data_IF_082694542780
#
_entry.id   IF_082694542780
#
_cell.length_a   1.000
_cell.length_b   1.000
_cell.length_c   1.000
_cell.angle_alpha   90.00
_cell.angle_beta   90.00
_cell.angle_gamma   90.00
#
_symmetry.space_group_name_H-M   'P 1'
#
loop_
_entity.id
_entity.type
_entity.pdbx_description
1 polymer ?
#
# COMPACT_ATOMS: atom_id res chain seq x y z
N UNK A 1 13.00 37.37 12.48
CA UNK A 1 14.03 36.85 11.00
C UNK A 1 12.72 36.41 10.29
N UNK A 2 12.96 37.73 9.06
CA UNK A 2 11.84 38.00 8.18
C UNK A 2 12.28 36.71 7.24
N UNK A 3 10.59 35.99 7.71
CA UNK A 3 10.43 34.93 6.02
C UNK A 3 10.91 35.63 5.08
N UNK A 4 11.77 35.70 4.10
CA UNK A 4 11.57 35.78 2.30
C UNK A 4 10.23 35.34 1.67
N UNK A 5 9.53 36.07 1.17
CA UNK A 5 7.90 36.02 0.36
C UNK A 5 8.73 34.23 -0.28
N UNK A 6 7.55 33.18 -0.13
CA UNK A 6 7.89 32.30 -0.93
C UNK A 6 8.55 31.10 -0.53
N UNK A 7 9.43 31.28 0.90
CA UNK A 7 10.32 30.54 1.81
C UNK A 7 9.42 29.50 2.47
N UNK A 8 9.46 28.19 2.26
CA UNK A 8 9.33 27.03 2.51
C UNK A 8 10.03 26.25 4.00
N UNK A 9 9.13 26.50 4.87
CA UNK A 9 9.75 25.82 6.02
C UNK A 9 9.10 24.15 6.05
N UNK A 10 10.24 23.91 6.42
CA UNK A 10 10.04 22.07 5.97
C UNK A 10 10.49 21.92 7.19
N UNK A 11 9.96 20.55 8.14
CA UNK A 11 10.42 19.83 9.05
C UNK A 11 10.98 18.18 8.28
N UNK A 12 12.09 17.93 9.21
CA UNK A 12 12.23 16.78 8.80
C UNK A 12 12.51 16.03 10.35
N UNK A 13 11.95 14.59 10.01
CA UNK A 13 12.14 13.83 11.19
C UNK A 13 13.42 12.18 10.23
N UNK A 14 14.21 12.70 11.66
CA UNK A 14 15.61 11.07 10.88
C UNK A 14 15.49 10.04 12.36
N UNK A 15 15.54 9.23 11.40
CA UNK A 15 14.91 7.76 12.64
C UNK A 15 16.39 6.97 11.74
N UNK A 16 16.52 5.81 12.93
CA UNK A 16 17.49 4.58 12.66
C UNK A 16 16.53 3.58 11.72
N UNK A 17 16.82 3.64 10.53
CA UNK A 17 16.24 2.54 9.26
C UNK A 17 15.67 1.20 9.94
N UNK A 18 16.68 0.76 10.58
CA UNK A 18 16.45 -0.28 11.00
C UNK A 18 15.18 -0.84 12.02
N UNK A 19 14.93 0.58 13.03
CA UNK A 19 14.04 0.66 13.93
C UNK A 19 12.87 0.95 13.14
N UNK A 20 12.24 1.92 12.22
CA UNK A 20 11.63 2.27 11.28
C UNK A 20 10.74 1.06 10.87
N UNK A 21 11.25 0.19 10.18
CA UNK A 21 10.94 -1.32 9.63
C UNK A 21 10.41 -2.27 10.75
N UNK A 22 10.66 -2.38 11.83
CA UNK A 22 10.10 -3.27 12.66
C UNK A 22 8.90 -2.59 13.55
N UNK A 23 9.22 -1.65 13.77
CA UNK A 23 8.34 -0.50 14.48
C UNK A 23 7.02 -0.34 13.60
N UNK A 24 5.38 -0.29 14.39
CA UNK A 24 4.71 -0.34 13.59
C UNK A 24 4.03 1.36 14.01
N UNK A 25 5.10 2.14 14.82
CA UNK A 25 4.60 3.41 15.65
C UNK A 25 4.57 4.82 14.79
N UNK A 26 4.12 4.56 13.22
CA UNK A 26 4.15 5.11 12.34
C UNK A 26 3.54 6.65 12.95
N UNK A 27 2.27 6.53 13.30
CA UNK A 27 2.00 7.30 13.99
C UNK A 27 2.17 8.40 15.14
N UNK A 28 3.45 7.92 15.71
CA UNK A 28 4.10 8.92 16.70
C UNK A 28 4.98 9.81 15.69
N UNK A 29 5.43 9.33 14.38
CA UNK A 29 6.43 9.84 13.69
C UNK A 29 5.59 10.99 13.09
N UNK A 30 4.66 10.75 12.71
CA UNK A 30 3.61 11.60 11.54
C UNK A 30 2.84 13.10 12.58
N UNK A 31 2.49 12.26 13.62
CA UNK A 31 2.32 13.55 14.52
C UNK A 31 3.11 14.68 15.03
N UNK A 32 4.42 14.01 15.28
CA UNK A 32 5.61 14.42 15.07
C UNK A 32 6.01 16.23 14.42
N UNK A 33 5.90 15.28 12.88
CA UNK A 33 6.18 15.93 11.95
C UNK A 33 5.07 16.79 11.69
N UNK A 34 3.51 16.85 12.14
CA UNK A 34 3.01 17.40 11.50
C UNK A 34 2.71 18.79 12.86
N UNK A 35 3.60 18.71 13.84
CA UNK A 35 2.87 19.24 15.10
C UNK A 35 1.87 19.18 15.86
N UNK A 36 1.16 18.26 16.07
CA UNK A 36 0.32 17.87 16.48
C UNK A 36 -0.11 16.94 17.80
N UNK A 37 -0.98 16.78 18.42
CA UNK A 37 -0.96 16.02 19.85
C UNK A 37 -1.92 14.91 19.11
N UNK A 38 -1.48 13.60 19.67
CA UNK A 38 -1.79 11.85 19.00
C UNK A 38 -3.16 12.12 18.34
N UNK A 39 -2.84 11.74 17.32
CA UNK A 39 -3.80 11.84 16.54
C UNK A 39 -3.55 10.31 15.86
N UNK A 40 -4.50 9.69 16.26
CA UNK A 40 -4.92 8.28 15.54
C UNK A 40 -5.11 7.92 14.12
N UNK A 41 -4.60 7.75 13.33
CA UNK A 41 -4.49 8.19 11.75
C UNK A 41 -5.21 6.41 11.08
N UNK A 42 -6.40 6.73 10.67
CA UNK A 42 -7.56 5.78 10.36
C UNK A 42 -7.65 6.04 9.61
N UNK A 43 -7.89 4.58 8.46
CA UNK A 43 -8.76 4.86 7.48
C UNK A 43 -9.99 3.88 7.64
N UNK A 44 -11.18 4.28 6.94
CA UNK A 44 -12.29 2.99 6.57
C UNK A 44 -11.64 2.21 5.93
N UNK A 45 -12.75 0.95 7.08
CA UNK A 45 -12.26 -0.63 6.02
C UNK A 45 -12.58 -0.44 4.39
N UNK A 46 -13.30 0.26 3.72
CA UNK A 46 -13.26 0.15 2.46
C UNK A 46 -12.43 0.93 1.47
N UNK A 47 -11.68 2.02 2.14
CA UNK A 47 -10.70 2.73 1.85
C UNK A 47 -9.75 2.10 2.29
N UNK A 48 -9.20 1.45 2.94
CA UNK A 48 -8.20 0.70 3.31
C UNK A 48 -8.25 -0.64 2.07
N UNK A 49 -9.13 -1.09 1.73
CA UNK A 49 -9.56 -2.37 0.86
C UNK A 49 -9.30 -1.78 -0.65
N UNK A 50 -9.65 -0.75 -0.73
CA UNK A 50 -9.73 0.10 -2.28
C UNK A 50 -8.29 0.46 -2.33
N UNK A 51 -7.26 1.25 -1.49
CA UNK A 51 -6.13 1.47 -1.67
C UNK A 51 -5.27 0.31 -1.92
N UNK A 52 -5.17 -0.99 -0.97
CA UNK A 52 -4.51 -1.83 -1.23
C UNK A 52 -4.69 -2.86 -2.64
N UNK A 53 -6.22 -3.34 -2.43
CA UNK A 53 -6.72 -3.79 -4.01
C UNK A 53 -6.10 -2.92 -5.40
N UNK A 54 -6.05 -1.29 -4.81
CA UNK A 54 -5.44 -0.83 -6.26
C UNK A 54 -3.80 -0.87 -6.11
N UNK A 55 -3.30 -0.89 -5.46
CA UNK A 55 -1.81 -1.23 -5.42
C UNK A 55 -1.27 -2.31 -5.48
N UNK A 56 -1.98 -3.54 -5.39
CA UNK A 56 -1.80 -5.01 -5.57
C UNK A 56 -2.10 -5.09 -7.02
N UNK A 57 -3.19 -4.62 -8.08
CA UNK A 57 -3.65 -4.52 -8.96
C UNK A 57 -2.38 -3.75 -10.17
N UNK A 58 -1.72 -2.90 -9.74
CA UNK A 58 -0.99 -1.37 -10.28
C UNK A 58 0.02 -2.30 -11.07
N UNK A 59 0.53 -2.04 -12.38
CA UNK A 59 1.45 -2.32 -12.83
C UNK A 59 2.17 -0.80 -12.73
N UNK A 60 1.88 0.18 -12.57
CA UNK A 60 2.55 1.10 -12.63
C UNK A 60 1.92 2.19 -11.31
N UNK A 61 2.79 3.75 -11.25
CA UNK A 61 2.23 4.55 -9.76
C UNK A 61 0.77 4.20 -9.62
N UNK A 62 0.00 4.64 -8.65
CA UNK A 62 -1.40 4.79 -7.63
C UNK A 62 -1.47 6.22 -7.78
N UNK A 63 -2.24 6.98 -7.98
CA UNK A 63 -3.05 8.57 -7.92
C UNK A 63 -3.59 8.20 -6.65
N UNK A 64 -3.96 9.00 -6.15
CA UNK A 64 -4.49 9.69 -4.80
C UNK A 64 -4.96 11.29 -5.03
N UNK A 65 -6.05 11.53 -5.16
CA UNK A 65 -5.87 13.21 -4.77
C UNK A 65 -6.56 13.55 -3.58
N UNK A 66 -6.66 13.00 -2.79
CA UNK A 66 -7.11 12.85 -1.00
C UNK A 66 -5.89 13.12 -0.48
N UNK A 67 -5.55 14.78 -0.73
CA UNK A 67 -4.52 15.00 0.31
C UNK A 67 -4.43 15.35 1.50
N UNK A 68 -5.81 15.54 2.17
CA UNK A 68 -5.96 15.50 3.88
C UNK A 68 -6.07 13.91 4.70
N UNK A 69 -6.46 13.46 3.23
CA UNK A 69 -6.18 11.30 3.91
C UNK A 69 -4.96 11.25 3.98
N UNK A 70 -3.82 11.92 3.44
CA UNK A 70 -2.65 11.28 2.99
C UNK A 70 -1.66 10.54 4.50
N UNK A 71 -2.15 11.79 5.60
CA UNK A 71 -1.27 11.24 6.46
C UNK A 71 -1.84 9.78 7.00
N UNK A 72 -3.56 9.35 6.59
CA UNK A 72 -4.01 8.38 7.42
C UNK A 72 -3.66 7.09 6.37
N UNK A 73 -3.14 6.81 5.08
CA UNK A 73 -3.23 6.44 3.93
C UNK A 73 -1.36 6.12 4.38
N UNK A 74 -1.05 7.00 4.66
CA UNK A 74 0.66 6.38 4.74
C UNK A 74 0.45 5.64 6.38
N UNK A 75 -0.31 5.84 7.46
CA UNK A 75 0.02 5.52 8.35
C UNK A 75 -0.57 3.91 8.10
N UNK A 76 -1.99 4.01 7.78
CA UNK A 76 -2.25 2.26 7.25
C UNK A 76 -1.39 1.60 6.38
N UNK A 77 -1.13 1.85 5.30
CA UNK A 77 -0.16 1.49 4.37
C UNK A 77 1.43 0.99 5.54
N UNK A 78 1.68 1.52 6.24
CA UNK A 78 2.96 1.23 7.16
C UNK A 78 2.54 0.28 7.77
N UNK A 79 1.63 0.33 8.49
CA UNK A 79 0.96 -0.90 9.75
C UNK A 79 0.41 -1.81 9.09
N UNK A 80 0.14 -1.94 7.58
CA UNK A 80 -0.68 -3.32 6.78
C UNK A 80 1.07 -3.75 6.20
N UNK A 81 1.62 -3.59 6.07
CA UNK A 81 2.98 -4.14 5.64
C UNK A 81 3.57 -4.77 6.40
N UNK A 82 4.75 -5.47 5.78
CA UNK A 82 5.90 -6.57 6.28
C UNK A 82 6.98 -5.79 6.35
N UNK A 83 7.93 -5.68 7.02
CA UNK A 83 9.12 -5.23 6.95
C UNK A 83 10.00 -5.10 5.90
N UNK A 84 9.77 -6.50 4.79
CA UNK A 84 10.44 -6.05 3.27
C UNK A 84 10.00 -5.38 2.73
N UNK A 85 8.46 -5.21 2.81
CA UNK A 85 7.46 -4.51 1.85
C UNK A 85 7.83 -2.95 2.02
N UNK A 86 7.76 -2.91 3.93
CA UNK A 86 8.38 -1.29 4.39
C UNK A 86 9.25 -0.76 3.09
N UNK A 87 10.66 -1.42 3.45
CA UNK A 87 11.53 -1.08 2.72
C UNK A 87 11.67 -0.48 1.49
N UNK A 88 10.85 -1.06 1.23
CA UNK A 88 10.35 -0.92 -0.99
C UNK A 88 9.32 0.16 -0.59
N UNK A 89 8.72 0.46 0.29
CA UNK A 89 7.39 1.45 0.16
C UNK A 89 8.05 2.89 -0.33
N UNK A 90 7.34 3.09 -1.21
CA UNK A 90 8.00 4.66 -1.70
C UNK A 90 6.70 5.68 -1.94
N UNK A 91 5.88 6.73 -1.46
CA UNK A 91 4.95 7.42 -1.16
C UNK A 91 5.12 9.07 -1.32
N UNK A 92 5.08 9.32 -2.14
CA UNK A 92 4.87 11.29 -2.69
C UNK A 92 4.12 11.68 -2.58
N UNK A 93 4.33 13.20 -2.30
CA UNK A 93 3.02 14.09 -3.02
C UNK A 93 3.98 14.74 -3.56
N UNK A 94 3.83 15.25 -4.99
CA UNK A 94 4.53 15.41 -6.41
C UNK A 94 3.30 16.63 -6.89
N UNK A 95 3.33 17.82 -7.47
CA UNK A 95 2.45 18.57 -8.27
C UNK A 95 2.45 18.65 -10.10
N UNK A 96 3.84 17.31 -10.65
CA UNK A 96 3.88 17.73 -11.79
C UNK A 96 4.26 15.79 -12.22
N UNK A 97 3.81 15.43 -13.22
CA UNK A 97 3.98 13.79 -13.87
C UNK A 97 6.08 13.90 -13.68
N UNK A 98 6.56 15.08 -14.46
CA UNK A 98 7.94 15.12 -14.39
C UNK A 98 8.67 14.77 -13.24
N UNK A 99 7.88 14.96 -11.99
CA UNK A 99 8.79 14.68 -10.67
C UNK A 99 8.63 12.74 -10.60
N UNK A 100 7.85 12.16 -11.34
CA UNK A 100 8.26 10.44 -11.24
C UNK A 100 9.14 9.68 -11.97
N UNK A 101 10.03 10.88 -13.11
CA UNK A 101 10.22 10.09 -13.82
C UNK A 101 11.58 9.31 -13.47
N UNK A 102 12.39 10.35 -12.30
CA UNK A 102 13.33 9.67 -11.64
C UNK A 102 13.44 8.47 -10.65
N UNK A 103 12.24 8.42 -10.20
CA UNK A 103 12.30 6.98 -9.18
C UNK A 103 11.80 6.12 -9.35
N UNK A 104 12.65 4.65 -9.46
CA UNK A 104 12.68 3.51 -9.40
C UNK A 104 11.70 2.34 -9.06
N UNK A 105 10.96 2.88 -7.82
CA UNK A 105 10.33 2.27 -7.27
C UNK A 105 8.83 2.76 -6.85
N UNK A 106 8.42 3.83 -7.31
CA UNK A 106 7.30 4.23 -6.93
C UNK A 106 5.66 3.71 -6.42
N UNK A 107 5.32 3.79 -5.36
CA UNK A 107 4.12 2.65 -5.00
C UNK A 107 3.14 3.79 -5.44
N UNK A 108 2.96 4.92 -4.64
CA UNK A 108 1.95 5.67 -4.44
C UNK A 108 2.41 7.51 -4.25
N UNK A 109 1.68 8.38 -5.66
CA UNK A 109 1.47 9.35 -5.36
C UNK A 109 0.54 10.06 -4.87
N UNK A 110 0.23 11.00 -4.01
CA UNK A 110 -0.40 11.96 -3.85
C UNK A 110 -0.17 13.51 -4.67
N UNK A 111 -0.99 13.83 -5.63
CA UNK A 111 -1.53 14.26 -6.11
C UNK A 111 -2.37 15.51 -6.02
N UNK A 112 -2.49 17.19 -5.89
CA UNK A 112 -2.59 18.05 -5.33
C UNK A 112 -4.29 18.24 -6.00
N UNK A 113 -5.27 18.38 -5.94
CA UNK A 113 -6.72 18.05 -7.08
C UNK A 113 -6.63 18.80 -7.85
N UNK A 114 -6.15 19.86 -8.55
CA UNK A 114 -6.03 20.81 -9.56
C UNK A 114 -4.80 20.76 -10.42
N UNK A 115 -3.93 19.63 -10.30
CA UNK A 115 -3.16 19.26 -10.72
C UNK A 115 -3.57 17.64 -11.40
N UNK A 116 -4.28 17.17 -10.88
CA UNK A 116 -4.62 15.69 -11.50
C UNK A 116 -5.09 15.59 -12.89
N UNK A 117 -5.46 16.67 -13.82
CA UNK A 117 -5.67 16.87 -15.16
C UNK A 117 -4.58 16.62 -15.84
N UNK A 118 -3.57 16.77 -15.38
CA UNK A 118 -1.86 16.75 -16.16
C UNK A 118 -1.65 15.74 -16.33
N UNK A 119 -2.14 14.54 -15.43
CA UNK A 119 -1.12 12.77 -15.83
C UNK A 119 -2.15 12.11 -16.02
N UNK A 120 -1.21 11.71 -16.87
CA UNK A 120 -1.90 10.86 -18.08
C UNK A 120 -2.54 9.44 -17.62
N UNK A 121 -3.15 8.80 -18.38
CA UNK A 121 -3.97 7.44 -18.14
C UNK A 121 -3.47 6.16 -17.83
N UNK A 122 -2.23 6.68 -18.00
CA UNK A 122 -1.31 5.17 -17.85
C UNK A 122 -1.00 4.84 -16.07
N UNK A 123 -1.93 5.58 -15.07
CA UNK A 123 -1.48 5.72 -13.81
C UNK A 123 -2.90 5.05 -13.38
N UNK A 124 -2.78 4.15 -12.56
CA UNK A 124 -3.84 3.77 -11.68
C UNK A 124 -4.13 4.74 -10.47
N UNK A 125 -5.47 5.05 -10.29
CA UNK A 125 -6.12 5.69 -9.23
C UNK A 125 -6.62 5.19 -8.32
N UNK A 126 -6.19 5.58 -7.11
CA UNK A 126 -7.68 5.00 -5.89
C UNK A 126 -8.99 5.48 -5.98
N UNK A 127 -9.80 4.75 -6.64
CA UNK A 127 -11.46 4.90 -6.52
C UNK A 127 -11.90 5.16 -5.01
N UNK A 128 -12.33 6.26 -4.34
CA UNK A 128 -12.31 6.62 -3.20
C UNK A 128 -13.91 6.40 -3.03
N UNK A 129 -14.73 6.14 -3.85
CA UNK A 129 -15.91 6.00 -3.53
C UNK A 129 -16.60 4.55 -4.33
N UNK A 130 -16.06 3.83 -4.73
CA UNK A 130 -16.30 2.29 -5.42
C UNK A 130 -16.06 1.37 -4.42
N UNK A 131 -17.25 0.48 -4.26
CA UNK A 131 -17.85 -0.70 -3.57
C UNK A 131 -16.08 -1.34 -3.96
N UNK A 132 -15.53 -2.07 -3.17
CA UNK A 132 -14.05 -2.39 -3.84
C UNK A 132 -14.33 -4.00 -3.70
N UNK A 133 -13.64 -4.86 -4.93
CA UNK A 133 -13.67 -6.20 -4.63
C UNK A 133 -12.92 -6.54 -4.09
N UNK A 134 -13.49 -7.33 -3.25
CA UNK A 134 -12.94 -8.22 -1.97
C UNK A 134 -11.76 -9.24 -2.31
N UNK A 135 -10.24 -9.07 -2.51
CA UNK A 135 -9.36 -9.78 -2.09
C UNK A 135 -9.14 -10.54 -1.10
N UNK A 136 -8.81 -12.13 -1.04
CA UNK A 136 -8.13 -12.61 0.43
C UNK A 136 -7.22 -12.16 0.60
N UNK A 137 -5.97 -11.74 -0.14
CA UNK A 137 -5.02 -11.03 0.35
C UNK A 137 -5.00 -9.51 0.65
N UNK A 138 -5.84 -9.15 -0.10
CA UNK A 138 -6.34 -7.55 1.00
C UNK A 138 -7.27 -7.90 2.22
N UNK A 139 -7.80 -8.71 2.14
CA UNK A 139 -8.45 -9.11 3.80
C UNK A 139 -7.78 -9.61 4.45
N UNK A 140 -6.52 -10.45 3.88
CA UNK A 140 -5.07 -11.10 5.26
C UNK A 140 -4.74 -10.03 5.91
N UNK A 141 -4.43 -8.89 4.78
CA UNK A 141 -3.52 -7.53 5.00
C UNK A 141 -4.03 -7.03 6.26
N UNK A 142 -5.73 -6.09 6.15
CA UNK A 142 -6.36 -6.11 7.06
C UNK A 142 -6.43 -6.62 8.32
N UNK A 143 -6.58 -8.12 8.00
CA UNK A 143 -6.56 -8.82 9.62
C UNK A 143 -5.37 -9.76 9.66
N UNK A 144 -4.38 -9.27 9.87
CA UNK A 144 -3.46 -10.35 10.39
C UNK A 144 -3.44 -11.38 11.41
N UNK A 145 -4.59 -11.53 12.46
CA UNK A 145 -4.65 -12.16 13.13
C UNK A 145 -5.53 -13.41 12.66
N UNK A 146 -6.16 -13.54 11.15
CA UNK A 146 -6.85 -14.14 10.82
C UNK A 146 -6.08 -15.62 10.52
N UNK A 147 -6.96 -16.87 10.13
CA UNK A 147 -6.19 -18.09 9.93
C UNK A 147 -5.41 -17.80 8.78
N UNK A 148 -6.25 -17.52 8.16
CA UNK A 148 -5.92 -17.33 6.65
C UNK A 148 -4.71 -16.69 6.13
N UNK A 149 -4.30 -15.30 7.05
CA UNK A 149 -3.33 -14.46 7.22
C UNK A 149 -1.93 -15.33 7.59
N UNK A 150 -2.15 -15.65 9.04
CA UNK A 150 -1.33 -16.74 9.32
C UNK A 150 -0.78 -18.17 8.59
N UNK A 151 -1.91 -18.58 8.20
CA UNK A 151 -1.52 -20.35 7.26
C UNK A 151 -0.48 -19.05 5.82
N UNK A 152 -1.08 -18.28 5.32
CA UNK A 152 0.09 -17.44 3.82
C UNK A 152 1.21 -16.92 4.23
N UNK A 153 1.03 -16.45 6.00
CA UNK A 153 2.32 -15.67 6.54
C UNK A 153 3.79 -15.28 5.42
N UNK A 154 4.44 -16.55 5.49
CA UNK A 154 5.52 -16.91 4.90
C UNK A 154 5.89 -16.33 3.52
N UNK A 155 4.61 -16.60 2.90
CA UNK A 155 4.43 -16.68 1.35
C UNK A 155 4.58 -14.92 1.05
N UNK A 156 3.26 -14.89 2.09
CA UNK A 156 3.56 -13.39 1.86
C UNK A 156 4.25 -12.62 2.08
N UNK A 157 5.23 -12.69 2.89
CA UNK A 157 5.74 -11.92 3.86
C UNK A 157 7.22 -11.80 2.47
N UNK A 158 7.61 -12.77 2.28
CA UNK A 158 8.93 -13.11 1.29
C UNK A 158 8.55 -12.11 0.08
N UNK A 159 7.49 -11.36 -0.43
CA UNK A 159 7.69 -10.88 -1.39
C UNK A 159 8.12 -9.20 -0.80
N UNK A 160 9.06 -8.48 -2.23
CA UNK A 160 9.33 -6.84 -1.87
C UNK A 160 8.42 -6.09 -1.80
N UNK A 161 7.45 -5.78 -2.78
CA UNK A 161 6.46 -5.71 -3.45
C UNK A 161 4.82 -5.70 -3.32
N UNK A 162 4.05 -5.18 -2.96
CA UNK A 162 2.83 -5.01 -3.06
C UNK A 162 2.09 -5.86 -4.55
N UNK A 163 2.27 -5.20 -5.74
CA UNK A 163 2.40 -5.65 -7.14
C UNK A 163 2.49 -7.17 -7.00
N UNK A 164 3.53 -7.63 -6.40
CA UNK A 164 3.78 -9.33 -6.67
C UNK A 164 2.70 -10.40 -6.17
N UNK A 165 2.06 -9.53 -4.76
CA UNK A 165 1.14 -10.03 -4.18
C UNK A 165 -0.43 -11.00 -5.37
N UNK A 166 -0.59 -10.00 -6.71
CA UNK A 166 -1.31 -10.33 -7.71
C UNK A 166 -0.78 -12.50 -7.34
N UNK A 167 0.28 -12.73 -7.68
CA UNK A 167 0.81 -14.17 -7.65
C UNK A 167 0.23 -15.07 -6.67
N UNK A 168 0.25 -14.22 -5.24
CA UNK A 168 -0.23 -14.83 -4.05
C UNK A 168 -1.42 -15.39 -3.70
N UNK A 169 -2.43 -14.10 -4.56
CA UNK A 169 -3.96 -13.89 -4.52
C UNK A 169 -4.35 -15.42 -5.44
N UNK A 170 -3.29 -15.45 -6.30
CA UNK A 170 -4.10 -16.64 -7.62
C UNK A 170 -3.62 -17.86 -6.70
N UNK A 171 -2.48 -18.29 -5.91
CA UNK A 171 -2.70 -19.34 -5.15
C UNK A 171 -3.62 -19.52 -4.28
N UNK A 172 -4.22 -18.32 -3.68
CA UNK A 172 -4.84 -18.45 -1.92
C UNK A 172 -6.43 -19.07 -2.92
N UNK A 173 -6.67 -18.59 -4.34
CA UNK A 173 -8.23 -18.44 -4.84
C UNK A 173 -7.71 -20.01 -5.00
N UNK A 174 -7.07 -20.44 -6.01
CA UNK A 174 -6.85 -22.06 -6.63
C UNK A 174 -6.90 -22.91 -5.03
N UNK A 175 -6.47 -22.72 -3.61
CA UNK A 175 -6.46 -23.57 -2.88
C UNK A 175 -7.67 -23.36 -1.96
N UNK A 176 -8.22 -22.21 -1.63
CA UNK A 176 -10.02 -21.80 -1.73
C UNK A 176 -10.93 -22.98 -2.14
N UNK A 177 -10.65 -23.00 -3.61
CA UNK A 177 -11.73 -23.80 -4.89
C UNK A 177 -10.64 -25.28 -4.66
N UNK A 178 -9.89 -25.48 -4.11
CA UNK A 178 -9.31 -27.31 -3.75
C UNK A 178 -9.77 -27.76 -2.38
N UNK A 179 -9.98 -26.65 -1.98
CA UNK A 179 -10.14 -27.30 -0.41
C UNK A 179 -11.99 -26.95 -0.33
N UNK A 180 -12.59 -26.50 -1.33
CA UNK A 180 -14.05 -26.83 -1.09
C UNK A 180 -14.30 -28.03 -2.04
N UNK A 181 -13.65 -28.13 -2.87
CA UNK A 181 -13.89 -29.47 -3.84
C UNK A 181 -12.43 -29.79 -4.42
N UNK A 182 -12.19 -30.58 -3.58
CA UNK A 182 -10.85 -31.81 -3.61
C UNK A 182 -11.11 -32.62 -4.98
N UNK A 183 -10.36 -32.06 -5.79
CA UNK A 183 -10.33 -33.57 -7.42
C UNK A 183 -9.23 -32.89 -8.17
N UNK A 184 -8.53 -33.53 -9.10
CA UNK A 184 -7.69 -33.76 -10.10
C UNK A 184 -7.73 -32.20 -10.72
N UNK A 185 -8.50 -32.12 -11.33
CA UNK A 185 -8.42 -30.66 -11.91
C UNK A 185 -7.89 -29.28 -10.97
N UNK A 186 -8.61 -29.00 -9.64
CA UNK A 186 -8.23 -27.97 -8.73
C UNK A 186 -6.92 -28.18 -8.37
N UNK A 187 -6.66 -29.59 -8.09
CA UNK A 187 -5.47 -29.94 -7.72
C UNK A 187 -4.03 -29.38 -8.33
N UNK A 188 -4.55 -29.86 -9.71
CA UNK A 188 -3.27 -29.47 -10.89
C UNK A 188 -3.29 -27.92 -10.70
N UNK A 189 -4.68 -26.77 -11.13
CA UNK A 189 -4.70 -25.57 -10.89
C UNK A 189 -3.77 -24.81 -9.67
N UNK A 190 -4.04 -25.61 -8.27
CA UNK A 190 -3.01 -24.81 -7.36
C UNK A 190 -1.72 -25.61 -7.55
N UNK A 191 -1.39 -26.86 -8.05
CA UNK A 191 0.15 -26.94 -8.18
C UNK A 191 0.58 -25.92 -9.16
N UNK A 192 0.51 -25.76 -10.41
CA UNK A 192 0.85 -24.61 -11.56
C UNK A 192 0.92 -23.56 -10.56
N UNK A 193 -0.03 -22.81 -10.53
CA UNK A 193 -0.06 -21.44 -9.47
C UNK A 193 1.27 -21.69 -8.93
N UNK A 194 1.59 -21.90 -7.90
CA UNK A 194 2.56 -22.69 -6.89
C UNK A 194 3.89 -22.49 -7.39
N UNK A 195 3.99 -23.44 -8.76
CA UNK A 195 5.33 -23.68 -9.63
C UNK A 195 5.26 -22.44 -10.31
N UNK A 196 4.84 -21.42 -10.41
CA UNK A 196 4.85 -20.12 -11.68
C UNK A 196 5.53 -18.58 -10.68
N UNK A 197 5.88 -18.90 -9.19
CA UNK A 197 6.21 -18.49 -8.35
C UNK A 197 8.24 -18.75 -8.39
#
# INVERSE_FOLDING_TARGET
>A
TQTRSGSVKSKVAIWPITHLFEQEEIDTVLNQLMGRNIINFSLSYNESLTTLNTLIDSKSVCLTNNFEQWPNIMSFLWKSLWPKARQNLSLHCVFKEQDTTSLLNPILYCVLGNYELSWTDRFSKVKSHSIPNRKNISEFLLNKQSEGFLFFKELICDYNNLNELRIVEKIINNYQEYKKNPNIPNSIKLLRASLST
#
